data_IF_739738699373
#
_entry.id   IF_739738699373
#
_cell.length_a   1.000
_cell.length_b   1.000
_cell.length_c   1.000
_cell.angle_alpha   90.00
_cell.angle_beta   90.00
_cell.angle_gamma   90.00
#
_symmetry.space_group_name_H-M   'P 1'
#
loop_
_entity.id
_entity.type
_entity.pdbx_description
1 polymer ?
#
# COMPACT_ATOMS: atom_id res chain seq x y z
N UNK A 1 8.90 -64.09 19.12
CA UNK A 1 9.01 -63.01 18.09
C UNK A 1 7.86 -62.84 16.72
N UNK A 2 7.00 -61.57 16.94
CA UNK A 2 8.28 -60.43 16.07
C UNK A 2 7.87 -59.06 16.18
N UNK A 3 9.26 -57.95 16.21
CA UNK A 3 8.78 -56.66 16.60
C UNK A 3 8.49 -56.40 15.50
N UNK A 4 7.02 -55.44 15.23
CA UNK A 4 6.86 -54.37 14.00
C UNK A 4 7.48 -53.04 13.94
N UNK A 5 8.47 -52.58 13.61
CA UNK A 5 9.36 -51.79 13.33
C UNK A 5 8.46 -50.41 12.54
N UNK A 6 8.43 -49.23 12.92
CA UNK A 6 7.57 -48.35 12.33
C UNK A 6 8.75 -47.33 12.19
N UNK A 7 9.32 -47.21 10.74
CA UNK A 7 10.55 -46.54 10.37
C UNK A 7 9.83 -44.45 9.66
N UNK A 8 9.94 -43.87 10.60
CA UNK A 8 9.72 -42.33 10.36
C UNK A 8 10.44 -41.62 9.24
N UNK A 9 9.96 -41.30 8.15
CA UNK A 9 10.74 -40.96 6.98
C UNK A 9 10.70 -39.60 7.25
N UNK A 10 11.70 -38.85 7.75
CA UNK A 10 11.75 -37.63 8.31
C UNK A 10 11.82 -36.68 6.90
N UNK A 11 10.48 -36.22 6.93
CA UNK A 11 10.94 -34.86 5.09
C UNK A 11 11.46 -33.54 5.46
N UNK A 12 13.17 -33.60 5.31
CA UNK A 12 14.12 -32.68 5.48
C UNK A 12 13.13 -31.59 4.22
N UNK A 13 12.15 -30.40 4.65
CA UNK A 13 12.22 -29.04 4.15
C UNK A 13 13.19 -28.10 4.33
N UNK A 14 13.94 -27.82 2.95
CA UNK A 14 15.14 -26.75 3.21
C UNK A 14 14.49 -25.55 3.08
N UNK A 15 14.52 -24.62 4.16
CA UNK A 15 13.91 -23.46 3.61
C UNK A 15 14.85 -22.56 2.96
N UNK A 16 14.54 -22.14 1.53
CA UNK A 16 15.05 -21.66 0.87
C UNK A 16 14.72 -20.12 0.72
N UNK A 17 15.09 -19.10 1.13
CA UNK A 17 14.98 -17.81 0.83
C UNK A 17 15.06 -17.27 -0.32
N UNK A 18 14.19 -16.57 -0.57
CA UNK A 18 13.56 -15.82 -1.41
C UNK A 18 14.42 -14.46 -1.24
N UNK A 19 15.66 -14.14 -2.55
CA UNK A 19 16.24 -13.09 -3.00
C UNK A 19 15.55 -12.48 -3.76
N UNK A 20 15.62 -11.18 -4.13
CA UNK A 20 15.60 -10.06 -4.59
C UNK A 20 16.91 -9.32 -4.91
N UNK A 21 17.43 -9.54 -6.63
CA UNK A 21 18.45 -8.72 -7.17
C UNK A 21 17.71 -7.94 -8.05
N UNK A 22 17.78 -6.90 -8.02
CA UNK A 22 17.75 -5.41 -8.90
C UNK A 22 19.12 -4.88 -9.95
N UNK A 23 19.29 -4.95 -10.77
CA UNK A 23 20.32 -4.29 -11.55
C UNK A 23 19.86 -3.27 -12.19
N UNK A 24 20.91 -2.56 -11.78
CA UNK A 24 20.86 -0.78 -11.80
C UNK A 24 22.04 -0.26 -13.52
N UNK A 25 20.65 -0.38 -14.21
CA UNK A 25 21.25 0.22 -15.71
C UNK A 25 22.49 1.06 -15.47
N UNK A 26 23.36 1.21 -16.05
CA UNK A 26 24.03 2.41 -15.86
C UNK A 26 24.18 2.91 -17.62
N UNK A 27 23.63 4.35 -17.12
CA UNK A 27 22.90 4.89 -18.23
C UNK A 27 24.21 5.62 -18.95
N UNK A 28 24.31 5.04 -20.43
CA UNK A 28 25.35 5.63 -21.08
C UNK A 28 25.08 7.20 -21.53
N UNK A 29 25.73 8.00 -20.86
CA UNK A 29 25.80 9.53 -21.76
C UNK A 29 26.52 9.10 -23.15
N UNK A 30 25.60 9.55 -24.06
CA UNK A 30 26.13 10.40 -25.32
C UNK A 30 25.44 11.44 -25.28
N UNK A 31 26.86 12.48 -25.31
CA UNK A 31 27.00 13.79 -25.55
C UNK A 31 26.89 14.22 -26.85
N UNK A 32 25.75 15.49 -27.18
CA UNK A 32 26.15 16.34 -28.27
C UNK A 32 25.34 17.51 -27.75
N UNK A 33 25.13 18.92 -28.73
CA UNK A 33 25.72 19.64 -27.80
C UNK A 33 24.34 20.89 -27.91
N UNK A 34 24.36 21.51 -26.51
CA UNK A 34 23.72 23.00 -26.29
C UNK A 34 22.22 23.23 -26.99
N UNK A 35 21.41 23.50 -26.27
CA UNK A 35 20.39 24.82 -26.04
C UNK A 35 20.66 25.10 -24.47
N UNK A 36 20.64 26.05 -24.26
CA UNK A 36 21.48 26.95 -22.81
C UNK A 36 19.50 27.39 -22.92
N UNK A 37 18.90 26.13 -21.62
CA UNK A 37 17.39 26.83 -20.87
C UNK A 37 17.87 26.72 -19.31
N UNK A 38 17.91 28.30 -19.01
CA UNK A 38 18.18 28.23 -18.04
C UNK A 38 17.56 27.67 -17.22
N UNK A 39 18.40 26.63 -16.01
CA UNK A 39 17.30 25.44 -15.31
C UNK A 39 16.47 26.52 -14.19
N UNK A 40 15.22 25.86 -14.19
CA UNK A 40 14.46 26.09 -13.08
C UNK A 40 14.95 25.97 -11.79
N UNK A 41 14.95 27.26 -11.09
CA UNK A 41 15.27 27.71 -9.70
C UNK A 41 14.23 26.43 -8.57
N UNK A 42 15.45 25.30 -8.50
CA UNK A 42 14.81 23.95 -7.61
C UNK A 42 14.19 25.02 -6.24
N UNK A 43 12.99 24.73 -5.34
CA UNK A 43 12.71 25.30 -4.44
C UNK A 43 14.04 24.80 -3.09
N UNK A 44 14.17 25.50 -2.86
CA UNK A 44 15.35 25.55 -1.83
C UNK A 44 15.08 24.69 -0.26
N UNK A 45 15.49 23.36 -0.61
CA UNK A 45 14.77 21.89 0.23
C UNK A 45 15.49 22.09 1.55
N UNK A 46 14.31 22.67 1.92
CA UNK A 46 13.83 22.95 3.69
C UNK A 46 14.78 21.33 3.85
N UNK A 47 15.75 21.76 4.99
CA UNK A 47 16.30 20.11 5.66
C UNK A 47 15.12 19.65 6.19
N UNK A 48 14.28 18.27 5.74
CA UNK A 48 13.89 17.18 6.65
C UNK A 48 14.22 17.05 7.59
N UNK A 49 13.51 16.98 9.10
CA UNK A 49 13.73 16.44 10.02
C UNK A 49 14.47 14.81 9.87
N UNK A 50 15.36 14.78 9.75
CA UNK A 50 15.56 13.00 9.93
C UNK A 50 15.78 12.27 11.28
N UNK A 51 14.62 11.46 11.50
CA UNK A 51 14.41 10.72 12.75
C UNK A 51 15.34 9.27 12.57
N UNK A 52 15.72 8.73 13.50
CA UNK A 52 16.34 7.16 13.76
C UNK A 52 15.36 6.28 13.43
N UNK A 53 15.46 5.28 13.22
CA UNK A 53 14.42 4.09 12.98
C UNK A 53 14.04 3.62 14.52
N UNK A 54 15.11 4.13 15.36
CA UNK A 54 15.21 3.75 16.89
C UNK A 54 14.07 4.00 17.27
N UNK A 55 13.88 5.69 17.22
CA UNK A 55 12.95 6.70 17.55
C UNK A 55 11.24 5.92 17.24
N UNK A 56 10.80 5.47 16.92
CA UNK A 56 9.81 4.64 16.39
C UNK A 56 9.01 3.12 17.24
N UNK A 57 10.50 2.79 17.78
CA UNK A 57 9.91 2.17 18.83
C UNK A 57 9.05 2.26 19.64
N UNK A 58 8.30 1.47 19.87
CA UNK A 58 7.04 1.50 20.90
C UNK A 58 7.14 -0.10 21.86
N UNK A 59 7.54 0.20 23.47
CA UNK A 59 7.26 -1.11 23.88
C UNK A 59 6.39 -2.12 23.56
N UNK A 60 6.01 -3.02 24.25
CA UNK A 60 5.16 -4.39 24.25
C UNK A 60 3.75 -3.89 25.12
N UNK A 61 2.80 -3.40 24.68
CA UNK A 61 1.55 -3.21 25.10
C UNK A 61 1.56 -1.51 25.01
N UNK A 62 2.15 -0.95 24.68
CA UNK A 62 2.08 0.49 24.20
C UNK A 62 1.50 0.61 23.14
N UNK A 63 -0.34 1.10 23.72
CA UNK A 63 -1.10 1.44 22.63
C UNK A 63 -0.48 2.89 22.01
N UNK A 64 -0.45 2.62 20.60
CA UNK A 64 -0.20 3.88 20.30
C UNK A 64 -1.68 4.67 20.14
N UNK A 65 -2.28 6.01 20.33
CA UNK A 65 -3.33 6.61 20.28
C UNK A 65 -3.04 6.39 18.66
N UNK A 66 -4.36 6.15 17.93
CA UNK A 66 -5.09 6.66 16.47
C UNK A 66 -5.49 7.58 16.81
N UNK A 67 -5.74 8.51 16.44
CA UNK A 67 -6.65 9.80 16.52
C UNK A 67 -7.11 9.88 15.05
N UNK A 68 -7.88 9.11 14.28
CA UNK A 68 -8.36 9.61 13.47
C UNK A 68 -8.90 11.50 13.31
N UNK A 69 -8.43 12.34 14.09
CA UNK A 69 -8.37 13.83 14.10
C UNK A 69 -6.81 13.99 13.56
N UNK A 70 -6.25 13.04 13.14
CA UNK A 70 -4.47 13.33 12.66
C UNK A 70 -4.63 13.89 11.35
N UNK A 71 -6.07 14.37 10.61
CA UNK A 71 -6.09 14.71 9.32
C UNK A 71 -6.76 16.08 9.19
N UNK A 72 -6.37 17.05 10.36
CA UNK A 72 -6.47 18.52 10.06
C UNK A 72 -7.97 19.10 10.40
N UNK A 73 -8.27 18.55 11.55
CA UNK A 73 -9.61 19.54 12.28
C UNK A 73 -8.69 21.13 12.12
N UNK A 74 -8.98 21.87 11.33
CA UNK A 74 -8.48 23.07 11.51
C UNK A 74 -9.32 23.81 10.33
N UNK A 75 -10.02 24.60 11.47
CA UNK A 75 -11.50 25.47 10.08
C UNK A 75 -12.14 24.92 9.24
N UNK A 76 -12.17 23.66 9.01
CA UNK A 76 -13.68 23.38 8.22
C UNK A 76 -13.90 21.85 8.31
N UNK A 77 -13.90 21.34 9.49
CA UNK A 77 -14.61 19.84 9.72
C UNK A 77 -16.24 20.10 9.52
N UNK A 78 -16.56 19.54 8.96
CA UNK A 78 -18.39 18.98 8.34
C UNK A 78 -18.39 17.99 9.81
N UNK A 79 -19.13 18.19 10.72
CA UNK A 79 -19.67 17.23 11.79
C UNK A 79 -20.22 15.84 10.84
N UNK A 80 -19.81 15.17 11.57
CA UNK A 80 -20.21 13.62 10.66
C UNK A 80 -20.96 13.72 9.93
N UNK A 81 -22.39 13.85 10.75
CA UNK A 81 -23.80 13.74 10.06
C UNK A 81 -23.92 14.58 9.07
N UNK A 82 -23.09 15.88 8.89
CA UNK A 82 -22.95 16.71 7.79
C UNK A 82 -22.20 16.08 6.57
N UNK A 83 -20.94 15.45 6.73
CA UNK A 83 -20.18 14.38 5.78
C UNK A 83 -21.11 13.63 5.32
N UNK A 84 -21.95 12.56 6.27
CA UNK A 84 -22.76 11.61 5.67
C UNK A 84 -23.97 11.84 4.79
N UNK A 85 -24.68 12.85 5.19
CA UNK A 85 -25.64 13.54 4.63
C UNK A 85 -25.28 14.37 2.92
N UNK A 86 -23.80 14.84 2.88
CA UNK A 86 -23.22 15.69 1.86
C UNK A 86 -23.24 14.27 1.08
N UNK A 87 -22.46 12.76 1.29
CA UNK A 87 -22.13 11.83 0.33
C UNK A 87 -23.88 11.39 -0.24
N UNK A 88 -24.93 11.06 0.65
CA UNK A 88 -26.05 10.74 0.48
C UNK A 88 -26.72 11.89 -0.54
N UNK A 89 -26.53 12.96 -1.00
CA UNK A 89 -26.94 14.08 -1.42
C UNK A 89 -26.22 14.29 -2.51
N UNK A 90 -24.67 13.95 -2.78
CA UNK A 90 -24.07 13.82 -3.85
C UNK A 90 -24.67 13.26 -5.02
N UNK A 91 -24.67 14.15 -6.19
CA UNK A 91 -25.05 13.45 -7.39
C UNK A 91 -24.18 12.76 -8.35
N UNK A 92 -23.40 12.13 -7.50
CA UNK A 92 -22.43 10.98 -8.83
C UNK A 92 -22.85 10.19 -9.75
N UNK A 93 -24.32 9.73 -9.54
CA UNK A 93 -25.00 8.94 -10.22
C UNK A 93 -25.37 9.73 -11.82
N UNK A 94 -25.63 10.78 -12.04
CA UNK A 94 -25.86 11.54 -12.89
C UNK A 94 -24.94 11.18 -14.06
N UNK A 95 -23.37 11.23 -13.72
CA UNK A 95 -22.37 10.39 -14.30
C UNK A 95 -21.42 9.26 -14.42
N UNK A 96 -21.58 8.91 -12.99
CA UNK A 96 -20.97 7.73 -13.07
C UNK A 96 -22.12 6.30 -12.33
N UNK A 97 -21.70 5.16 -12.90
CA UNK A 97 -22.31 4.01 -12.44
C UNK A 97 -21.95 3.73 -11.12
N UNK A 98 -22.03 2.42 -10.83
CA UNK A 98 -21.86 1.49 -9.46
C UNK A 98 -20.92 0.52 -10.04
N UNK A 99 -19.61 0.23 -9.35
CA UNK A 99 -18.64 -0.23 -10.11
C UNK A 99 -19.01 -1.50 -9.34
N UNK A 100 -18.52 -3.21 -10.13
CA UNK A 100 -18.60 -4.48 -9.89
C UNK A 100 -18.16 -4.51 -8.60
N UNK A 101 -18.51 -5.17 -7.48
CA UNK A 101 -17.84 -5.93 -6.97
C UNK A 101 -17.58 -7.09 -7.06
N UNK A 102 -16.00 -7.34 -7.89
CA UNK A 102 -15.65 -9.05 -7.63
C UNK A 102 -15.18 -9.43 -6.77
N UNK A 103 -15.28 -10.76 -6.79
CA UNK A 103 -14.93 -11.63 -5.71
C UNK A 103 -13.18 -12.61 -6.41
N UNK A 104 -12.25 -11.61 -5.47
CA UNK A 104 -10.93 -12.09 -6.12
C UNK A 104 -10.38 -13.72 -5.15
N UNK A 105 -10.95 -14.55 -5.96
CA UNK A 105 -10.97 -16.47 -5.63
C UNK A 105 -9.46 -16.37 -5.57
N UNK A 106 -9.04 -16.36 -6.39
CA UNK A 106 -7.35 -16.61 -6.23
C UNK A 106 -7.00 -16.04 -4.75
N UNK A 107 -7.06 -14.92 -4.22
CA UNK A 107 -6.51 -14.10 -2.82
C UNK A 107 -7.15 -14.84 -2.11
N UNK A 108 -8.79 -15.12 -2.23
CA UNK A 108 -9.98 -15.32 -1.22
C UNK A 108 -9.37 -17.09 -0.68
N UNK A 109 -8.60 -18.05 -1.76
CA UNK A 109 -8.35 -19.10 -1.23
C UNK A 109 -7.01 -18.89 -0.59
N UNK A 110 -6.57 -18.44 -0.99
CA UNK A 110 -5.05 -18.43 -0.37
C UNK A 110 -4.98 -17.32 1.23
N UNK A 111 -5.80 -16.54 1.15
CA UNK A 111 -5.85 -16.12 3.03
C UNK A 111 -7.26 -16.68 3.39
N UNK A 112 -7.70 -17.48 3.10
CA UNK A 112 -8.94 -18.12 3.71
C UNK A 112 -10.20 -17.47 4.18
N UNK A 113 -10.44 -15.99 3.59
CA UNK A 113 -11.63 -15.60 3.64
C UNK A 113 -11.76 -14.85 2.35
N UNK A 114 -13.13 -14.20 2.31
CA UNK A 114 -13.24 -13.87 1.09
C UNK A 114 -13.33 -12.20 1.01
N UNK A 115 -12.18 -12.20 0.05
CA UNK A 115 -11.28 -10.61 -0.91
C UNK A 115 -12.22 -9.98 -1.77
N UNK A 116 -13.19 -8.99 -1.82
CA UNK A 116 -13.87 -8.40 -2.64
C UNK A 116 -13.24 -7.26 -3.28
N UNK A 117 -12.72 -7.09 -4.39
CA UNK A 117 -12.61 -6.06 -5.12
C UNK A 117 -13.30 -4.95 -5.48
N UNK A 118 -13.21 -4.32 -5.63
CA UNK A 118 -13.85 -2.74 -5.69
C UNK A 118 -13.15 -1.93 -7.57
N UNK A 119 -13.43 -2.12 -8.59
CA UNK A 119 -12.42 -1.30 -9.94
C UNK A 119 -13.15 -0.34 -9.97
N UNK A 120 -12.68 0.73 -9.61
CA UNK A 120 -13.18 1.95 -9.57
C UNK A 120 -12.43 2.43 -11.25
N UNK A 121 -12.60 1.86 -12.14
CA UNK A 121 -12.23 2.27 -13.50
C UNK A 121 -12.53 1.56 -14.67
N UNK A 122 -13.69 0.86 -14.73
CA UNK A 122 -14.09 0.17 -16.02
C UNK A 122 -15.36 0.42 -16.22
N UNK A 123 -16.05 1.96 -16.83
CA UNK A 123 -17.44 2.10 -17.25
C UNK A 123 -17.45 1.22 -18.98
N UNK A 124 -18.55 0.27 -19.35
CA UNK A 124 -18.57 -0.57 -20.46
C UNK A 124 -19.21 1.22 -21.60
N UNK A 125 -18.24 1.26 -22.08
CA UNK A 125 -18.90 2.79 -23.59
C UNK A 125 -19.81 2.35 -24.38
#
# INVERSE_FOLDING_TARGET
>A
MTLSNTSSVAIRTRRVKPSINAALAKQAAEILPSVEREPPRAPSAVPLLRVSPSSLQCESGYLIPNNPDNGGVSNGTLNAMEYLTNILASKVYDVAYESPLQLATKLSERWGFNVLLNTRGDCPG
#
